data_IF_594538723997
#
_entry.id   IF_594538723997
#
_cell.length_a   1.000
_cell.length_b   1.000
_cell.length_c   1.000
_cell.angle_alpha   90.00
_cell.angle_beta   90.00
_cell.angle_gamma   90.00
#
_symmetry.space_group_name_H-M   'P 1'
#
loop_
_entity.id
_entity.type
_entity.pdbx_description
1 polymer ?
#
# COMPACT_ATOMS: atom_id res chain seq x y z
N UNK A 1 19.61 -21.20 -9.10
CA UNK A 1 19.79 -20.00 -9.26
C UNK A 1 18.19 -18.95 -8.55
N UNK A 2 18.53 -19.01 -7.03
CA UNK A 2 17.12 -18.32 -6.62
C UNK A 2 16.87 -17.19 -7.15
N UNK A 3 15.96 -17.13 -7.21
CA UNK A 3 15.17 -15.91 -8.02
C UNK A 3 15.34 -14.61 -7.33
N UNK A 4 15.39 -13.74 -7.99
CA UNK A 4 15.51 -12.29 -7.33
C UNK A 4 14.11 -11.99 -7.39
N UNK A 5 14.15 -10.42 -6.27
CA UNK A 5 12.80 -10.26 -5.95
C UNK A 5 13.38 -8.63 -6.50
N UNK A 6 11.60 -8.27 -6.71
CA UNK A 6 12.16 -6.75 -7.80
C UNK A 6 10.70 -6.14 -7.77
N UNK A 7 10.80 -4.47 -7.51
CA UNK A 7 9.68 -3.73 -8.18
C UNK A 7 8.43 -4.39 -9.15
N UNK A 8 7.92 -4.68 -8.68
CA UNK A 8 6.57 -4.87 -9.58
C UNK A 8 6.91 -4.10 -11.19
N UNK A 9 6.71 -4.60 -12.18
CA UNK A 9 6.87 -3.64 -13.47
C UNK A 9 6.15 -2.21 -13.31
N UNK A 10 6.71 -1.31 -13.72
CA UNK A 10 5.62 0.00 -13.49
C UNK A 10 5.98 0.55 -14.73
N UNK A 11 4.74 1.71 -15.22
CA UNK A 11 5.12 2.58 -16.24
C UNK A 11 5.23 4.19 -15.52
N UNK A 12 6.19 4.53 -15.92
CA UNK A 12 6.28 6.21 -15.82
C UNK A 12 5.39 6.93 -16.99
N UNK A 13 4.21 7.38 -16.95
CA UNK A 13 3.36 8.00 -17.55
C UNK A 13 3.93 9.42 -18.21
N UNK A 14 3.91 10.06 -16.88
CA UNK A 14 4.38 11.84 -17.12
C UNK A 14 5.15 12.38 -15.28
N UNK A 15 5.81 13.18 -15.85
CA UNK A 15 6.73 13.65 -14.99
C UNK A 15 6.09 14.98 -14.81
N UNK A 16 6.51 15.59 -13.31
CA UNK A 16 5.18 16.76 -12.86
C UNK A 16 6.09 17.51 -12.58
N UNK A 17 6.19 18.46 -12.42
CA UNK A 17 6.96 19.55 -11.91
C UNK A 17 6.18 20.71 -10.77
N UNK A 18 5.02 20.79 -10.94
CA UNK A 18 4.32 21.30 -9.68
C UNK A 18 2.90 20.51 -9.88
N UNK A 19 2.58 20.46 -8.49
CA UNK A 19 1.42 19.54 -8.16
C UNK A 19 0.82 20.55 -7.15
N UNK A 20 -0.47 20.47 -6.76
CA UNK A 20 -1.35 21.11 -5.57
C UNK A 20 -2.60 20.56 -5.90
N UNK A 21 -2.91 19.26 -5.81
CA UNK A 21 -4.44 18.61 -5.87
C UNK A 21 -3.92 17.73 -4.43
N UNK A 22 -5.28 16.83 -4.05
CA UNK A 22 -5.43 15.78 -3.69
C UNK A 22 -5.86 14.53 -4.71
N UNK A 23 -4.56 13.69 -4.94
CA UNK A 23 -4.95 12.77 -6.09
C UNK A 23 -5.88 11.71 -6.41
N UNK A 24 -6.29 11.70 -7.30
CA UNK A 24 -7.62 11.65 -7.88
C UNK A 24 -7.81 9.69 -7.29
N UNK A 25 -6.46 8.79 -7.10
CA UNK A 25 -6.89 7.48 -6.45
C UNK A 25 -7.00 7.62 -4.85
N UNK A 26 -6.59 8.97 -4.08
CA UNK A 26 -6.86 9.12 -2.88
C UNK A 26 -8.44 9.43 -2.83
N UNK A 27 -8.56 10.27 -3.33
CA UNK A 27 -10.44 11.18 -3.16
C UNK A 27 -11.01 9.93 -3.80
N UNK A 28 -10.78 8.69 -4.92
CA UNK A 28 -11.55 7.68 -5.07
C UNK A 28 -12.07 6.40 -4.25
N UNK A 29 -11.17 6.36 -2.62
CA UNK A 29 -10.78 5.74 -2.09
C UNK A 29 -12.00 6.19 -0.86
N UNK A 30 -12.23 7.76 -1.46
CA UNK A 30 -13.10 8.21 -0.25
C UNK A 30 -12.20 8.34 0.96
N UNK A 31 -10.74 8.70 1.14
CA UNK A 31 -9.92 9.22 2.40
C UNK A 31 -10.13 10.46 2.61
N UNK A 32 -10.34 11.59 1.89
CA UNK A 32 -11.25 12.97 2.22
C UNK A 32 -12.45 12.67 3.22
N UNK A 33 -13.19 12.21 2.89
CA UNK A 33 -14.21 11.76 4.01
C UNK A 33 -13.64 11.53 5.37
N UNK A 34 -12.83 10.73 5.33
CA UNK A 34 -12.44 10.27 6.79
C UNK A 34 -11.55 11.32 7.32
N UNK A 35 -11.06 12.20 6.75
CA UNK A 35 -10.35 13.57 7.29
C UNK A 35 -10.98 14.56 7.49
N UNK A 36 -12.32 14.64 7.27
CA UNK A 36 -13.31 15.58 7.74
C UNK A 36 -13.84 15.52 8.92
N UNK A 37 -13.84 13.71 9.38
CA UNK A 37 -14.09 13.47 10.69
C UNK A 37 -12.99 13.11 11.61
N UNK A 38 -11.63 13.99 11.29
CA UNK A 38 -10.39 14.28 12.12
C UNK A 38 -9.50 12.86 12.15
N UNK A 39 -9.79 11.96 11.52
CA UNK A 39 -9.03 10.51 11.42
C UNK A 39 -8.12 11.19 9.83
N UNK A 40 -6.84 11.06 10.21
CA UNK A 40 -5.90 11.39 9.11
C UNK A 40 -4.86 10.58 9.25
N UNK A 41 -4.62 9.28 9.94
CA UNK A 41 -3.52 8.27 10.39
C UNK A 41 -2.69 8.80 11.80
N UNK A 42 -2.79 9.30 12.52
CA UNK A 42 -2.09 9.94 13.54
C UNK A 42 -1.35 8.78 14.60
N UNK A 43 -0.64 8.58 14.47
CA UNK A 43 -0.05 7.76 15.69
C UNK A 43 0.28 6.34 14.96
N UNK A 44 0.04 6.38 13.85
CA UNK A 44 0.27 5.28 13.07
C UNK A 44 1.63 5.00 12.80
N UNK A 45 2.64 3.79 12.39
CA UNK A 45 3.36 3.63 11.88
C UNK A 45 3.58 3.01 10.97
N UNK A 46 3.89 3.48 9.25
CA UNK A 46 4.11 2.68 8.26
C UNK A 46 5.68 2.23 7.91
N UNK A 47 5.95 1.06 7.88
CA UNK A 47 6.73 0.56 7.03
C UNK A 47 7.31 0.40 5.60
N UNK A 48 7.69 0.95 5.14
CA UNK A 48 7.72 0.76 3.72
C UNK A 48 8.80 0.31 3.66
N UNK A 49 9.13 -1.05 2.72
CA UNK A 49 9.79 -2.25 2.04
C UNK A 49 10.13 -1.62 0.71
N UNK A 50 10.91 -0.79 0.43
CA UNK A 50 11.10 -0.11 -1.32
C UNK A 50 12.54 0.10 -1.43
N UNK A 51 12.84 0.80 -2.19
CA UNK A 51 14.29 1.52 -2.90
C UNK A 51 14.56 2.78 -1.95
N UNK A 52 13.92 3.24 -0.70
CA UNK A 52 14.64 4.00 -0.25
C UNK A 52 13.36 5.36 -0.37
N UNK A 53 14.04 6.66 0.38
CA UNK A 53 12.72 7.44 -0.57
C UNK A 53 13.45 8.71 -0.19
N UNK A 54 13.29 9.67 -0.78
CA UNK A 54 13.70 11.58 -0.87
C UNK A 54 12.95 11.98 0.59
N UNK A 55 13.42 11.30 1.75
CA UNK A 55 13.12 12.50 2.88
C UNK A 55 12.87 13.78 3.06
N UNK A 56 13.82 14.67 2.20
CA UNK A 56 13.93 16.13 1.77
C UNK A 56 12.98 16.36 1.05
N UNK A 57 11.98 15.55 0.47
CA UNK A 57 11.37 16.33 -0.41
C UNK A 57 9.42 17.16 0.19
N UNK A 58 9.22 18.17 -0.06
CA UNK A 58 8.60 18.87 1.28
C UNK A 58 7.62 18.56 1.64
N UNK A 59 6.84 17.54 0.81
CA UNK A 59 5.15 16.63 1.45
C UNK A 59 5.57 15.51 1.98
N UNK A 60 6.87 15.38 2.43
CA UNK A 60 7.44 14.20 2.83
C UNK A 60 8.02 14.80 4.38
N UNK A 61 8.95 15.72 4.50
CA UNK A 61 9.69 16.35 5.16
C UNK A 61 9.37 16.20 6.58
N UNK A 62 10.09 15.83 7.67
CA UNK A 62 9.53 15.21 8.95
C UNK A 62 8.60 13.73 9.22
N UNK A 63 8.09 13.44 8.38
CA UNK A 63 7.08 12.29 8.20
C UNK A 63 7.89 10.85 8.38
N UNK A 64 9.11 10.70 7.84
CA UNK A 64 10.10 9.99 8.21
C UNK A 64 10.42 9.39 9.72
N UNK A 65 10.24 8.48 10.41
CA UNK A 65 10.36 8.48 11.97
C UNK A 65 11.70 7.83 11.95
N UNK A 66 11.85 6.66 11.23
CA UNK A 66 12.94 5.85 11.19
C UNK A 66 13.20 5.46 9.83
N UNK A 67 14.46 4.71 9.57
CA UNK A 67 15.07 4.42 8.81
C UNK A 67 16.50 3.52 8.33
N UNK A 68 16.09 2.45 7.52
CA UNK A 68 17.64 1.27 7.67
C UNK A 68 17.73 0.88 5.80
N UNK A 69 18.80 0.87 5.53
CA UNK A 69 19.10 0.40 4.60
C UNK A 69 20.11 -1.32 4.96
N UNK A 70 19.03 -2.39 3.99
CA UNK A 70 19.54 -3.74 3.84
C UNK A 70 20.39 -3.79 2.74
N UNK A 71 20.48 -2.68 1.77
CA UNK A 71 20.94 -3.25 0.58
C UNK A 71 22.79 -2.96 0.14
N UNK A 72 23.80 -3.16 -0.81
CA UNK A 72 24.31 -3.19 -1.15
C UNK A 72 24.77 -1.42 -1.65
N UNK A 73 23.51 -1.03 -2.01
CA UNK A 73 24.36 0.77 -2.37
C UNK A 73 24.56 1.27 -1.32
N UNK A 74 25.65 2.20 -1.64
CA UNK A 74 25.89 3.67 -0.90
C UNK A 74 27.31 2.56 -0.12
N UNK A 75 27.99 1.80 -0.12
CA UNK A 75 29.33 0.94 0.10
C UNK A 75 28.38 0.00 1.21
N UNK A 76 27.13 -0.56 1.24
CA UNK A 76 26.45 -1.28 2.72
C UNK A 76 26.05 -0.21 3.99
N UNK A 77 25.78 1.19 3.06
CA UNK A 77 26.24 1.82 4.53
C UNK A 77 24.25 1.78 5.41
N UNK A 78 24.28 1.47 6.49
CA UNK A 78 22.88 1.04 6.47
C UNK A 78 22.35 2.33 6.80
N UNK A 79 22.46 3.73 7.13
CA UNK A 79 21.69 4.99 6.99
C UNK A 79 21.45 5.87 6.10
N UNK A 80 22.04 5.26 5.21
CA UNK A 80 21.58 5.93 3.95
C UNK A 80 20.71 5.15 2.81
N UNK A 81 19.51 5.53 2.66
CA UNK A 81 18.34 5.45 2.29
C UNK A 81 17.60 6.30 0.91
N UNK A 82 18.95 6.72 0.12
CA UNK A 82 18.49 7.55 -0.88
C UNK A 82 17.90 6.68 -1.84
N UNK A 83 17.01 6.84 -2.63
CA UNK A 83 16.11 6.65 -3.46
C UNK A 83 16.62 6.70 -4.95
N UNK A 84 17.16 5.65 -5.72
CA UNK A 84 17.88 5.63 -6.77
C UNK A 84 17.08 5.59 -7.87
N UNK A 85 15.70 4.71 -7.26
CA UNK A 85 14.66 4.49 -8.32
C UNK A 85 13.52 5.47 -8.43
N UNK A 86 13.34 6.38 -7.55
CA UNK A 86 11.72 7.17 -7.19
C UNK A 86 10.63 6.55 -7.09
N UNK A 87 11.14 4.82 -6.95
CA UNK A 87 9.41 4.36 -6.18
C UNK A 87 9.16 4.47 -5.21
N UNK A 88 10.40 4.39 -4.42
CA UNK A 88 9.82 4.32 -2.96
C UNK A 88 9.42 5.67 -2.36
N UNK A 89 9.57 6.32 -2.85
CA UNK A 89 9.66 7.87 -2.69
C UNK A 89 7.71 8.39 -3.09
N UNK A 90 8.05 7.64 -4.27
CA UNK A 90 5.85 8.01 -4.57
C UNK A 90 5.24 6.81 -4.47
N UNK A 91 5.79 5.56 -3.58
CA UNK A 91 5.14 4.89 -2.41
C UNK A 91 4.67 5.71 -1.33
N UNK A 92 6.03 6.40 -0.59
CA UNK A 92 6.05 7.23 0.90
C UNK A 92 4.75 8.15 0.46
N UNK A 93 4.90 8.98 -0.50
CA UNK A 93 3.67 10.13 -0.98
C UNK A 93 2.50 9.85 -0.84
N UNK A 94 2.14 8.35 -1.70
CA UNK A 94 0.50 8.09 -1.75
C UNK A 94 0.09 7.79 -0.32
N UNK A 95 1.43 7.53 0.20
CA UNK A 95 0.59 6.72 1.84
C UNK A 95 0.51 7.91 2.69
N UNK A 96 1.36 8.68 3.07
CA UNK A 96 1.35 9.55 3.60
C UNK A 96 1.86 11.28 3.86
N UNK A 97 1.96 11.46 2.30
CA UNK A 97 2.22 12.61 1.44
C UNK A 97 1.44 13.82 2.57
N UNK A 98 2.17 14.95 2.94
CA UNK A 98 1.84 16.04 4.20
C UNK A 98 0.37 17.02 3.30
N UNK A 99 -0.33 17.11 3.64
CA UNK A 99 -1.24 18.41 3.72
C UNK A 99 -0.71 19.67 4.22
N UNK A 100 0.29 19.80 3.58
CA UNK A 100 0.99 21.53 3.58
C UNK A 100 0.53 22.73 3.38
N UNK A 101 -0.46 22.55 2.42
CA UNK A 101 -0.77 23.77 1.54
C UNK A 101 -0.09 23.43 -0.40
N UNK A 102 0.71 22.89 -0.49
CA UNK A 102 1.06 22.52 -1.73
C UNK A 102 1.27 21.01 -2.66
N UNK A 103 1.69 20.88 -2.75
CA UNK A 103 2.50 19.46 -3.61
C UNK A 103 0.65 18.25 -3.64
N UNK A 104 1.21 17.25 -3.02
CA UNK A 104 0.23 16.60 -3.23
C UNK A 104 -0.27 15.59 -1.66
N UNK A 105 -1.25 14.76 -1.22
CA UNK A 105 -1.83 14.37 0.08
C UNK A 105 -1.72 13.32 -0.40
N UNK A 106 -1.01 12.71 0.85
CA UNK A 106 -1.20 11.09 0.78
C UNK A 106 -2.54 10.37 1.31
N UNK A 107 -3.26 9.48 1.09
CA UNK A 107 -4.25 8.96 2.19
C UNK A 107 -4.55 9.09 3.97
N UNK A 108 -2.75 8.80 4.53
CA UNK A 108 -3.27 8.83 5.94
C UNK A 108 -2.02 10.35 6.02
N UNK A 109 -2.23 11.27 5.75
CA UNK A 109 -1.32 12.43 5.69
C UNK A 109 -0.71 12.77 7.79
N UNK A 110 -1.29 11.42 8.46
CA UNK A 110 -0.87 11.94 9.89
C UNK A 110 0.08 10.90 10.24
N UNK A 111 -0.40 9.74 9.45
CA UNK A 111 0.64 9.01 10.15
C UNK A 111 2.55 8.97 9.65
N UNK A 112 3.23 8.49 10.36
CA UNK A 112 4.42 8.70 10.39
C UNK A 112 4.86 7.02 9.74
N UNK A 113 6.31 7.72 8.93
CA UNK A 113 6.80 6.21 8.00
C UNK A 113 7.85 5.54 8.53
N UNK A 114 8.03 4.22 8.62
CA UNK A 114 9.74 4.04 8.36
C UNK A 114 10.07 3.47 7.37
N UNK A 115 10.99 4.50 6.57
CA UNK A 115 11.78 3.75 5.18
C UNK A 115 12.59 2.77 5.19
N UNK A 116 12.09 1.80 4.49
CA UNK A 116 13.63 0.33 4.91
C UNK A 116 13.97 0.22 3.64
N UNK A 117 15.02 -0.02 3.05
CA UNK A 117 15.44 0.01 2.23
C UNK A 117 15.72 -1.14 1.74
N UNK A 118 15.11 -2.26 1.01
CA UNK A 118 15.52 -3.43 0.53
C UNK A 118 15.78 -3.86 -1.06
N UNK A 119 15.77 -3.20 -1.78
CA UNK A 119 15.80 -3.16 -3.25
C UNK A 119 16.80 -1.89 -3.55
N UNK A 120 17.95 -2.16 -4.76
CA UNK A 120 19.17 -1.66 -4.64
C UNK A 120 19.12 -1.00 -5.77
N UNK A 121 19.41 0.36 -6.47
CA UNK A 121 19.53 0.48 -7.87
C UNK A 121 18.45 1.31 -8.40
N UNK A 122 18.32 1.84 -9.22
CA UNK A 122 17.47 2.77 -10.35
C UNK A 122 16.74 1.55 -11.09
N UNK A 123 16.89 0.17 -11.23
CA UNK A 123 16.09 -0.53 -11.74
C UNK A 123 15.16 -1.41 -10.43
N UNK A 124 15.32 -1.33 -9.34
CA UNK A 124 14.91 -1.95 -7.77
C UNK A 124 14.98 -3.35 -7.84
N UNK A 125 16.02 -3.40 -7.86
CA UNK A 125 15.96 -5.13 -7.56
C UNK A 125 16.74 -5.90 -5.75
N UNK A 126 16.23 -6.58 -5.28
CA UNK A 126 16.40 -7.07 -3.86
C UNK A 126 16.79 -8.45 -3.70
N UNK A 127 17.65 -8.99 -2.82
CA UNK A 127 18.25 -10.41 -2.47
C UNK A 127 17.04 -10.85 -1.14
N UNK A 128 16.45 -11.83 -1.42
CA UNK A 128 15.07 -12.31 -0.95
C UNK A 128 15.81 -12.06 0.63
N UNK A 129 16.80 -12.48 0.99
CA UNK A 129 17.32 -12.15 2.72
C UNK A 129 17.41 -10.57 2.94
N UNK A 130 17.52 -9.54 2.41
CA UNK A 130 17.16 -8.32 2.72
C UNK A 130 15.82 -8.09 2.89
N UNK A 131 14.78 -8.73 2.29
CA UNK A 131 13.51 -8.15 2.66
C UNK A 131 12.78 -8.91 4.08
N UNK A 132 13.42 -10.05 3.80
CA UNK A 132 12.85 -10.74 5.23
C UNK A 132 14.10 -9.68 6.09
N UNK A 133 15.03 -9.66 6.44
CA UNK A 133 15.87 -8.82 7.20
C UNK A 133 15.13 -7.34 7.85
N UNK A 134 14.60 -6.83 6.67
CA UNK A 134 13.39 -5.68 6.38
C UNK A 134 12.57 -6.03 7.27
N UNK A 135 11.79 -7.51 6.80
CA UNK A 135 10.69 -7.16 7.98
C UNK A 135 10.71 -7.94 9.35
N UNK A 136 11.58 -8.55 9.61
CA UNK A 136 12.56 -8.16 10.86
C UNK A 136 12.57 -7.11 11.64
N UNK A 137 13.48 -6.18 10.73
CA UNK A 137 13.60 -5.09 11.59
C UNK A 137 12.16 -4.36 12.27
N UNK A 138 11.22 -3.96 11.18
CA UNK A 138 9.88 -3.73 10.93
C UNK A 138 9.22 -4.08 12.43
N UNK A 139 9.46 -5.66 12.28
CA UNK A 139 8.54 -6.19 13.94
C UNK A 139 8.97 -5.51 15.03
N UNK A 140 10.96 -5.47 14.75
CA UNK A 140 11.52 -5.16 16.04
C UNK A 140 11.05 -3.76 16.26
N UNK A 141 11.11 -2.63 15.64
CA UNK A 141 10.42 -1.37 15.66
C UNK A 141 8.86 -1.32 15.95
N UNK A 142 8.31 -2.58 16.35
CA UNK A 142 6.71 -2.30 16.23
C UNK A 142 6.05 -1.33 15.75
N UNK A 143 6.22 -1.67 14.35
CA UNK A 143 5.72 -0.85 13.31
C UNK A 143 3.69 -1.63 13.13
N UNK A 144 2.93 -0.62 12.58
CA UNK A 144 1.90 -1.20 13.05
C UNK A 144 1.70 -1.72 11.46
N UNK A 145 2.08 -1.34 10.51
CA UNK A 145 1.44 -1.82 8.51
C UNK A 145 3.31 -1.87 8.56
N UNK A 146 3.15 -3.09 7.67
CA UNK A 146 4.07 -2.96 6.39
C UNK A 146 3.75 -2.95 5.09
N UNK A 147 4.29 -1.90 4.06
CA UNK A 147 3.80 -1.79 2.89
C UNK A 147 5.00 -2.59 2.35
N UNK A 148 4.45 -3.40 1.15
CA UNK A 148 5.51 -4.02 -0.06
C UNK A 148 4.86 -3.73 -1.64
N UNK A 149 5.77 -3.01 -2.72
CA UNK A 149 5.14 -3.33 -3.62
C UNK A 149 6.38 -3.60 -4.35
N UNK A 150 6.88 -5.15 -4.30
CA UNK A 150 7.70 -6.03 -4.78
C UNK A 150 7.46 -7.35 -4.87
N UNK A 151 8.23 -8.30 -5.82
CA UNK A 151 7.37 -9.44 -5.94
C UNK A 151 8.79 -10.23 -6.68
N UNK A 152 8.40 -11.95 -6.25
CA UNK A 152 9.43 -12.65 -6.96
C UNK A 152 8.75 -13.89 -7.13
N UNK A 153 8.91 -14.75 -7.99
CA UNK A 153 8.13 -15.59 -8.93
C UNK A 153 7.62 -16.87 -8.29
N UNK A 154 8.93 -16.83 -6.63
CA UNK A 154 8.70 -18.46 -6.25
C UNK A 154 8.71 -18.42 -4.41
N UNK A 155 8.14 -18.83 -3.84
CA UNK A 155 8.24 -19.07 -2.92
C UNK A 155 9.45 -19.48 -1.81
N UNK A 156 9.30 -18.90 -1.18
CA UNK A 156 10.54 -18.58 -0.12
C UNK A 156 10.39 -18.92 1.29
N UNK A 157 10.56 -19.70 2.23
CA UNK A 157 9.98 -20.55 3.58
C UNK A 157 10.76 -19.42 4.36
N UNK A 158 12.33 -19.00 3.97
CA UNK A 158 12.14 -18.08 5.15
C UNK A 158 11.52 -16.59 5.03
N UNK A 159 10.90 -15.98 4.36
CA UNK A 159 10.01 -15.19 3.58
C UNK A 159 8.91 -15.40 4.37
N UNK A 160 8.40 -16.72 3.84
CA UNK A 160 6.96 -16.82 4.16
C UNK A 160 6.84 -16.73 6.00
N UNK A 161 8.32 -17.41 6.79
CA UNK A 161 8.38 -17.26 8.08
C UNK A 161 8.18 -16.11 8.84
N UNK A 162 8.77 -15.00 8.38
CA UNK A 162 8.98 -13.64 8.54
C UNK A 162 7.80 -12.99 8.32
N UNK A 163 6.79 -13.26 7.27
CA UNK A 163 5.64 -13.01 7.13
C UNK A 163 4.64 -13.48 8.35
N UNK A 164 4.82 -14.42 8.68
CA UNK A 164 4.07 -15.03 9.73
C UNK A 164 4.59 -14.16 11.13
N UNK A 165 5.77 -14.46 11.36
CA UNK A 165 6.51 -13.70 12.54
C UNK A 165 5.80 -12.09 12.51
N UNK A 166 5.52 -11.24 11.52
CA UNK A 166 4.70 -9.61 11.66
C UNK A 166 3.40 -9.90 11.94
N UNK A 167 2.85 -10.75 11.11
CA UNK A 167 1.16 -11.15 11.30
C UNK A 167 0.99 -11.59 12.81
N UNK A 168 1.65 -12.57 13.21
CA UNK A 168 1.66 -13.07 14.91
C UNK A 168 1.96 -12.21 15.72
N UNK A 169 2.85 -11.21 15.49
CA UNK A 169 3.28 -9.74 16.28
C UNK A 169 1.80 -8.96 15.78
N UNK A 170 0.72 -8.80 15.37
CA UNK A 170 0.13 -7.89 15.09
C UNK A 170 0.37 -7.13 14.11
N UNK A 171 1.23 -6.99 13.43
CA UNK A 171 1.29 -6.22 12.14
C UNK A 171 0.84 -6.81 10.89
N UNK A 172 0.13 -5.91 10.03
CA UNK A 172 -0.85 -5.93 9.18
C UNK A 172 0.74 -5.81 8.02
N UNK A 173 0.25 -6.99 7.17
CA UNK A 173 1.47 -7.21 5.53
C UNK A 173 0.85 -6.77 4.62
N UNK A 174 0.63 -5.78 3.73
CA UNK A 174 0.26 -5.07 2.47
C UNK A 174 1.78 -5.31 1.56
N UNK A 175 0.91 -6.55 0.31
CA UNK A 175 1.78 -6.73 -1.05
C UNK A 175 1.14 -6.36 -1.57
N UNK A 176 1.44 -5.68 -2.79
CA UNK A 176 0.79 -5.58 -4.41
C UNK A 176 0.88 -6.30 -5.41
N UNK A 177 -0.38 -7.34 -5.68
CA UNK A 177 -0.05 -8.51 -6.52
C UNK A 177 0.05 -8.90 -7.18
N UNK A 178 0.85 -8.16 -8.11
CA UNK A 178 1.72 -7.81 -9.44
C UNK A 178 1.40 -7.86 -10.43
N UNK A 179 2.12 -7.61 -11.26
CA UNK A 179 1.89 -7.18 -12.71
C UNK A 179 2.28 -8.24 -14.04
N UNK A 180 2.31 -9.21 -13.89
CA UNK A 180 2.18 -10.38 -14.95
C UNK A 180 1.07 -10.93 -15.26
N UNK A 181 -0.19 -10.10 -15.30
CA UNK A 181 -1.57 -10.77 -15.62
C UNK A 181 -1.69 -9.88 -17.39
N UNK A 182 -2.54 -11.04 -17.68
CA UNK A 182 -2.93 -11.28 -19.29
C UNK A 182 -4.35 -10.80 -19.29
N UNK A 183 -5.22 -10.27 -18.42
CA UNK A 183 -6.70 -9.94 -18.43
C UNK A 183 -7.35 -10.60 -18.41
N UNK A 184 -7.08 -12.19 -18.17
CA UNK A 184 -7.38 -12.91 -17.95
C UNK A 184 -8.16 -13.44 -16.70
N UNK A 185 -9.04 -13.57 -15.84
CA UNK A 185 -9.75 -13.83 -14.62
C UNK A 185 -9.44 -15.21 -14.21
N UNK A 186 -8.89 -16.36 -15.33
CA UNK A 186 -9.18 -17.47 -15.24
C UNK A 186 -7.82 -18.48 -15.13
N UNK A 187 -6.65 -17.28 -15.45
CA UNK A 187 -5.19 -17.60 -15.52
C UNK A 187 -4.88 -17.19 -14.24
N UNK A 188 -4.37 -18.51 -13.37
CA UNK A 188 -3.86 -17.73 -12.09
C UNK A 188 -1.91 -17.53 -12.27
N UNK A 189 -1.74 -15.98 -12.31
CA UNK A 189 -0.62 -15.41 -11.58
C UNK A 189 0.11 -15.58 -10.26
N UNK A 190 0.78 -15.72 -10.04
CA UNK A 190 1.23 -15.70 -8.61
C UNK A 190 2.71 -14.74 -8.21
N UNK A 191 2.78 -13.95 -7.53
CA UNK A 191 3.79 -13.02 -6.92
C UNK A 191 3.82 -13.24 -5.37
N UNK A 192 5.37 -13.60 -5.05
CA UNK A 192 5.56 -13.93 -3.67
C UNK A 192 6.07 -12.35 -3.09
N UNK A 193 5.57 -12.16 -2.01
CA UNK A 193 4.93 -12.24 -0.82
C UNK A 193 3.82 -12.27 -0.91
N UNK A 194 3.11 -11.89 -2.49
CA UNK A 194 1.37 -11.39 -2.24
C UNK A 194 1.00 -12.62 -2.19
N UNK A 195 1.00 -13.43 -2.45
CA UNK A 195 0.21 -14.85 -2.62
C UNK A 195 0.75 -15.81 -1.43
N UNK A 196 0.83 -14.99 -0.39
CA UNK A 196 1.14 -15.92 0.81
C UNK A 196 -0.28 -15.47 1.17
N UNK A 197 -1.81 -16.34 1.89
CA UNK A 197 -2.90 -15.86 2.40
C UNK A 197 -2.63 -14.97 3.61
N UNK A 198 -1.15 -15.13 4.47
CA UNK A 198 -1.19 -14.03 5.96
C UNK A 198 -0.94 -12.46 5.11
N UNK A 199 -1.02 -12.43 4.15
CA UNK A 199 -0.56 -10.98 3.31
C UNK A 199 -1.69 -10.22 2.76
N UNK A 200 -2.19 -9.06 2.92
CA UNK A 200 -3.37 -8.59 2.41
C UNK A 200 -2.81 -8.02 1.09
N UNK A 201 -3.14 -8.61 -0.23
CA UNK A 201 -2.76 -8.61 -1.38
C UNK A 201 -3.78 -8.05 -2.19
N UNK A 202 -3.04 -7.03 -3.37
CA UNK A 202 -3.51 -5.93 -3.19
C UNK A 202 -3.83 -5.58 -5.37
N UNK A 203 -4.82 -6.03 -5.79
CA UNK A 203 -4.95 -5.94 -7.00
C UNK A 203 -5.19 -4.54 -7.49
N UNK A 204 -4.97 -3.79 -9.03
CA UNK A 204 -5.08 -2.55 -9.42
C UNK A 204 -6.65 -2.97 -10.62
N UNK A 205 -6.76 -1.24 -10.00
CA UNK A 205 -7.99 -0.62 -11.22
C UNK A 205 -7.37 0.69 -11.68
N UNK A 206 -8.03 0.61 -12.64
CA UNK A 206 -7.96 2.19 -13.43
C UNK A 206 -8.98 3.22 -12.58
N UNK A 207 -9.10 4.67 -12.95
CA UNK A 207 -9.51 5.64 -12.32
C UNK A 207 -11.34 5.73 -12.59
N UNK A 208 -11.31 4.29 -13.41
CA UNK A 208 -12.85 4.24 -13.76
C UNK A 208 -13.19 3.38 -13.32
N UNK A 209 -12.70 2.46 -12.53
CA UNK A 209 -13.12 1.30 -11.82
C UNK A 209 -13.14 0.21 -12.58
N UNK A 210 -12.61 0.18 -13.49
CA UNK A 210 -11.61 -1.97 -14.85
C UNK A 210 -10.93 -2.16 -14.28
N UNK A 211 -10.77 -3.37 -13.91
CA UNK A 211 -9.97 -3.97 -13.43
C UNK A 211 -8.51 -3.38 -14.51
N UNK A 212 -7.34 -3.44 -14.08
CA UNK A 212 -6.22 -3.02 -14.72
C UNK A 212 -5.90 -4.30 -15.72
N UNK A 213 -5.04 -3.78 -16.78
CA UNK A 213 -4.89 -5.09 -17.92
C UNK A 213 -3.68 -6.04 -17.24
N UNK A 214 -2.38 -5.91 -16.43
CA UNK A 214 -1.49 -6.05 -15.89
C UNK A 214 -1.99 -7.12 -14.90
N UNK A 215 -3.02 -6.97 -13.96
CA UNK A 215 -3.07 -6.70 -12.15
C UNK A 215 -3.01 -8.35 -12.34
N UNK A 216 -2.18 -9.09 -11.86
CA UNK A 216 -2.13 -10.44 -11.33
C UNK A 216 -3.44 -10.84 -11.01
N UNK A 217 -3.90 -12.30 -11.28
CA UNK A 217 -5.54 -12.58 -11.05
C UNK A 217 -4.74 -14.31 -10.38
N UNK A 218 -5.88 -14.50 -9.50
CA UNK A 218 -5.40 -16.11 -8.44
C UNK A 218 -6.45 -16.10 -7.34
N UNK A 219 -6.22 -16.84 -6.59
CA UNK A 219 -7.44 -17.21 -5.58
C UNK A 219 -6.91 -16.24 -4.36
N UNK A 220 -5.86 -15.65 -4.02
CA UNK A 220 -5.48 -14.86 -3.22
C UNK A 220 -5.38 -13.37 -2.91
N UNK A 221 -5.87 -12.83 -3.96
CA UNK A 221 -6.39 -11.40 -4.07
C UNK A 221 -6.93 -11.13 -2.77
N UNK A 222 -6.79 -10.10 -2.03
CA UNK A 222 -7.92 -9.79 -1.04
C UNK A 222 -8.91 -8.47 -1.30
N UNK A 223 -8.34 -7.59 -2.11
CA UNK A 223 -9.07 -6.43 -2.73
C UNK A 223 -8.24 -5.47 -3.60
N UNK A 224 -8.80 -4.54 -4.29
CA UNK A 224 -8.49 -3.91 -5.27
C UNK A 224 -8.12 -2.21 -4.82
N UNK A 225 -7.35 -1.44 -5.62
CA UNK A 225 -7.10 -0.36 -5.44
C UNK A 225 -6.66 0.50 -6.23
N UNK A 226 -6.48 1.73 -6.35
CA UNK A 226 -5.75 3.03 -7.69
C UNK A 226 -4.65 2.68 -8.03
N UNK A 227 -4.44 2.04 -9.66
CA UNK A 227 -3.48 1.47 -9.50
C UNK A 227 -2.50 2.27 -11.17
N UNK A 228 -3.37 2.57 -11.95
CA UNK A 228 -3.00 3.68 -13.15
C UNK A 228 -3.48 5.43 -12.72
N UNK A 229 -2.20 5.61 -13.19
CA UNK A 229 -2.44 7.35 -13.06
C UNK A 229 -2.16 7.64 -11.96
N UNK A 230 -1.64 7.08 -11.11
CA UNK A 230 -1.28 7.24 -9.54
C UNK A 230 -0.11 8.64 -9.55
N UNK A 231 -0.58 9.61 -9.12
CA UNK A 231 0.62 11.19 -8.97
C UNK A 231 0.46 10.64 -7.72
N UNK A 232 1.95 11.19 -7.66
CA UNK A 232 2.58 11.26 -6.24
C UNK A 232 4.00 11.59 -6.47
N UNK A 233 4.67 11.78 -5.27
CA UNK A 233 5.89 12.60 -4.87
C UNK A 233 7.21 11.64 -5.75
N UNK A 234 8.28 12.39 -6.23
CA UNK A 234 9.45 11.52 -6.42
C UNK A 234 10.84 12.23 -6.41
N UNK A 235 11.84 11.68 -5.88
CA UNK A 235 12.98 12.30 -5.77
C UNK A 235 13.35 14.08 -6.83
N UNK A 236 13.90 15.16 -5.67
CA UNK A 236 14.05 15.95 -6.20
C UNK A 236 13.02 17.22 -6.82
N UNK A 237 11.80 17.03 -5.29
CA UNK A 237 10.96 18.18 -5.06
C UNK A 237 9.88 17.98 -6.74
N UNK A 238 9.59 16.77 -7.12
CA UNK A 238 9.16 16.77 -8.07
C UNK A 238 7.81 15.61 -8.05
N UNK A 239 7.26 15.65 -8.91
CA UNK A 239 6.02 14.59 -8.36
C UNK A 239 5.76 13.83 -9.95
N UNK A 240 5.35 12.49 -10.09
CA UNK A 240 4.79 11.84 -11.72
C UNK A 240 3.60 10.83 -10.84
N UNK A 241 3.08 10.58 -12.24
CA UNK A 241 1.74 9.80 -12.13
C UNK A 241 2.67 8.24 -12.74
N UNK A 242 2.92 7.04 -12.18
CA UNK A 242 3.00 5.97 -12.13
C UNK A 242 1.90 4.85 -11.99
N UNK A 243 1.81 4.03 -12.98
CA UNK A 243 0.75 2.86 -13.24
C UNK A 243 1.56 1.37 -12.65
N UNK A 244 0.75 0.96 -12.29
CA UNK A 244 1.07 -0.56 -11.74
C UNK A 244 0.53 -0.75 -9.96
N UNK A 245 0.25 -2.09 -9.78
CA UNK A 245 -0.26 -2.93 -8.32
C UNK A 245 0.53 -2.43 -7.22
N UNK A 246 1.40 -1.72 -7.91
CA UNK A 246 2.75 -0.98 -6.76
C UNK A 246 2.52 0.37 -6.42
N UNK A 247 1.53 1.04 -6.93
CA UNK A 247 0.43 2.69 -6.88
C UNK A 247 -0.83 1.88 -5.83
N UNK A 248 -1.25 0.80 -6.33
CA UNK A 248 -2.44 0.19 -5.14
C UNK A 248 -2.00 0.02 -3.76
N UNK A 249 -1.12 -0.79 -3.16
CA UNK A 249 -0.67 -1.03 -2.20
C UNK A 249 -0.53 -0.26 -1.53
N UNK A 250 -0.07 1.19 -1.80
CA UNK A 250 0.48 2.22 -1.00
C UNK A 250 -1.33 3.23 -0.91
N UNK A 251 -1.64 2.52 -1.62
CA UNK A 251 -3.05 3.56 -1.00
C UNK A 251 -4.29 2.75 0.13
N UNK A 252 -3.80 1.24 0.26
CA UNK A 252 -4.27 0.23 1.17
C UNK A 252 -3.66 0.73 2.58
N UNK A 253 -2.33 0.68 2.53
CA UNK A 253 -1.29 0.77 3.32
C UNK A 253 -1.74 2.02 4.53
N UNK A 254 -2.16 3.55 3.11
CA UNK A 254 -2.74 4.25 4.13
C UNK A 254 -4.31 4.29 4.47
N UNK A 255 -4.87 3.49 4.33
CA UNK A 255 -6.23 2.93 4.25
C UNK A 255 -6.18 2.35 5.54
N UNK A 256 -5.24 1.59 5.93
CA UNK A 256 -5.40 0.93 7.10
C UNK A 256 -4.71 1.67 8.20
N UNK A 257 -4.08 2.64 7.83
CA UNK A 257 -3.88 3.76 9.05
C UNK A 257 -4.90 5.00 9.50
N UNK A 258 -5.50 5.04 8.58
CA UNK A 258 -7.22 5.69 8.88
C UNK A 258 -8.03 5.03 9.40
N UNK A 259 -7.88 3.65 9.41
CA UNK A 259 -9.30 2.54 10.03
C UNK A 259 -8.97 2.26 11.27
N UNK A 260 -7.56 1.71 10.99
CA UNK A 260 -6.85 1.06 12.84
C UNK A 260 -7.16 2.92 13.56
N UNK A 261 -6.97 3.92 13.30
CA UNK A 261 -7.27 4.90 14.21
C UNK A 261 -8.47 5.12 14.16
N UNK A 262 -9.51 5.46 13.50
CA UNK A 262 -11.03 5.33 13.71
C UNK A 262 -11.77 3.95 14.60
N UNK A 263 -11.34 2.61 14.35
CA UNK A 263 -11.96 2.08 15.11
C UNK A 263 -11.53 1.63 16.37
N UNK A 264 -10.28 2.11 16.58
CA UNK A 264 -9.69 1.43 17.92
C UNK A 264 -10.01 2.79 19.18
N UNK A 265 -10.66 4.23 18.33
CA UNK A 265 -11.30 5.16 18.98
C UNK A 265 -12.49 4.58 19.16
N UNK A 266 -12.96 3.99 18.01
CA UNK A 266 -14.39 3.40 18.05
C UNK A 266 -14.87 2.28 19.26
N UNK A 267 -13.86 1.71 19.19
CA UNK A 267 -14.33 0.35 20.10
C UNK A 267 -13.63 0.33 21.75
N UNK A 268 -12.88 1.59 21.64
CA UNK A 268 -12.18 2.14 23.24
C UNK A 268 -10.74 0.88 23.43
N UNK A 269 -10.38 0.38 22.63
CA UNK A 269 -9.40 -0.62 22.56
C UNK A 269 -8.39 -0.70 21.52
N UNK A 270 -7.03 -1.33 21.84
CA UNK A 270 -5.94 -1.52 20.69
C UNK A 270 -7.28 -2.82 19.75
N UNK A 271 -7.15 -3.05 18.46
CA UNK A 271 -7.68 -4.10 17.87
C UNK A 271 -6.51 -5.06 17.37
N UNK A 272 -6.39 -6.33 16.97
CA UNK A 272 -6.11 -6.80 16.40
C UNK A 272 -5.70 -7.10 15.07
N UNK A 273 -4.41 -7.35 14.49
CA UNK A 273 -4.40 -7.53 13.13
C UNK A 273 -5.63 -7.94 12.19
N UNK A 274 -6.47 -9.05 12.58
CA UNK A 274 -7.23 -9.72 12.13
C UNK A 274 -9.05 -8.96 11.88
N UNK A 275 -8.46 -8.15 13.32
CA UNK A 275 -9.37 -7.42 13.26
C UNK A 275 -9.75 -6.61 12.65
N UNK A 276 -8.51 -5.71 12.42
CA UNK A 276 -8.05 -4.61 11.53
C UNK A 276 -8.17 -4.81 10.04
N UNK A 277 -7.78 -6.46 9.48
CA UNK A 277 -8.50 -6.81 8.25
C UNK A 277 -9.69 -7.00 8.06
N UNK A 278 -10.81 -7.15 8.94
CA UNK A 278 -12.30 -7.52 8.82
C UNK A 278 -12.78 -5.96 8.66
N UNK A 279 -12.19 -5.02 9.37
CA UNK A 279 -12.47 -3.58 9.27
C UNK A 279 -11.97 -2.86 7.71
N UNK A 280 -11.23 -3.51 7.14
CA UNK A 280 -10.96 -2.87 5.58
C UNK A 280 -11.65 -3.98 4.90
N UNK A 281 -11.76 -5.25 4.94
CA UNK A 281 -12.93 -5.70 4.00
C UNK A 281 -14.57 -5.27 3.96
N UNK A 282 -14.77 -5.01 5.07
CA UNK A 282 -16.26 -4.13 5.56
C UNK A 282 -16.81 -2.83 4.93
N UNK A 283 -15.24 -2.56 4.50
CA UNK A 283 -14.91 -0.86 3.40
C UNK A 283 -14.53 -1.13 2.54
N UNK A 284 -15.10 -2.27 1.76
CA UNK A 284 -14.74 -2.93 0.18
C UNK A 284 -16.45 -2.68 -0.73
N UNK A 285 -16.06 -2.44 -1.98
CA UNK A 285 -17.36 -2.46 -2.79
C UNK A 285 -17.23 -3.38 -3.48
N UNK A 286 -17.81 -4.70 -4.36
CA UNK A 286 -18.18 -5.19 -5.09
C UNK A 286 -18.19 -4.37 -6.59
N UNK A 287 -16.99 -4.76 -7.95
CA UNK A 287 -17.25 -3.66 -8.84
C UNK A 287 -18.02 -4.67 -9.87
N UNK A 288 -18.25 -6.42 -9.82
CA UNK A 288 -18.72 -7.02 -10.39
C UNK A 288 -17.54 -8.02 -11.27
N UNK A 289 -16.67 -8.07 -10.76
CA UNK A 289 -15.72 -9.06 -11.65
C UNK A 289 -15.73 -10.16 -10.59
N UNK A 290 -14.95 -11.50 -11.25
CA UNK A 290 -14.57 -12.10 -10.52
C UNK A 290 -13.86 -12.03 -9.56
N UNK A 291 -13.76 -13.01 -8.19
CA UNK A 291 -12.95 -12.89 -7.01
C UNK A 291 -11.55 -13.04 -7.06
N UNK A 292 -10.91 -13.99 -8.72
CA UNK A 292 -9.63 -14.11 -8.70
C UNK A 292 -8.81 -12.63 -9.29
N UNK A 293 -10.01 -11.55 -9.66
CA UNK A 293 -9.26 -10.03 -10.08
C UNK A 293 -9.53 -9.36 -8.92
N UNK A 294 -10.64 -9.05 -8.08
CA UNK A 294 -11.60 -8.02 -7.51
C UNK A 294 -11.08 -8.41 -6.12
N UNK A 295 -11.14 -9.30 -5.53
CA UNK A 295 -11.09 -9.93 -4.19
C UNK A 295 -12.06 -9.40 -3.70
N UNK A 296 -12.01 -8.85 -2.65
CA UNK A 296 -13.81 -8.01 -1.58
C UNK A 296 -13.93 -6.87 -2.59
N UNK A 297 -13.49 -6.32 -3.30
CA UNK A 297 -13.70 -5.23 -4.66
C UNK A 297 -13.22 -4.12 -4.16
N UNK A 298 -12.96 -3.02 -4.48
CA UNK A 298 -12.93 -2.28 -4.46
C UNK A 298 -12.70 -1.40 -3.03
N UNK A 299 -11.62 -0.85 -2.01
CA UNK A 299 -11.71 -0.03 -1.14
C UNK A 299 -12.40 1.56 -1.48
N UNK A 300 -13.55 1.55 -0.75
CA UNK A 300 -13.77 2.50 -0.46
C UNK A 300 -14.45 3.03 0.88
N UNK A 301 -13.86 3.66 1.76
CA UNK A 301 -13.46 3.49 3.04
C UNK A 301 -14.95 4.18 4.28
N UNK A 302 -15.89 4.99 3.24
CA UNK A 302 -17.42 5.19 3.52
C UNK A 302 -17.94 4.02 3.18
N UNK A 303 -18.19 2.79 2.58
CA UNK A 303 -19.06 1.61 2.65
C UNK A 303 -19.69 1.44 3.63
N UNK A 304 -19.48 1.34 4.95
CA UNK A 304 -20.68 1.54 6.07
C UNK A 304 -21.32 2.32 6.24
N UNK A 305 -20.94 3.79 6.09
CA UNK A 305 -21.98 4.71 6.07
C UNK A 305 -23.00 4.98 4.93
N UNK A 306 -22.45 4.32 3.87
CA UNK A 306 -23.71 4.34 2.90
C UNK A 306 -24.55 3.54 3.02
N UNK A 307 -24.24 2.00 3.38
CA UNK A 307 -25.08 1.12 3.72
C UNK A 307 -25.99 1.06 5.07
N UNK A 308 -25.16 2.10 6.30
CA UNK A 308 -26.18 2.53 7.12
C UNK A 308 -27.63 3.21 6.25
N UNK A 309 -27.02 4.61 5.66
CA UNK A 309 -27.77 5.57 5.14
C UNK A 309 -28.95 4.93 4.10
N UNK A 310 -28.87 3.60 3.37
CA UNK A 310 -29.46 3.20 2.43
C UNK A 310 -30.57 2.79 3.35
N UNK A 311 -30.21 1.57 4.42
CA UNK A 311 -30.96 0.97 5.46
C UNK A 311 -32.13 1.47 6.03
N UNK A 312 -31.40 3.21 6.69
CA UNK A 312 -32.04 4.11 7.44
C UNK A 312 -33.47 4.45 5.92
N UNK A 313 -32.99 4.38 5.24
CA UNK A 313 -34.22 5.81 3.95
C UNK A 313 -35.16 4.15 3.34
N UNK A 314 -34.78 2.79 3.58
CA UNK A 314 -35.75 1.65 3.43
C UNK A 314 -35.36 0.81 4.10
N UNK A 315 -37.03 1.04 5.27
CA UNK A 315 -37.23 0.30 6.49
C UNK A 315 -37.12 -1.30 5.62
N UNK A 316 -37.02 -1.97 6.78
CA UNK A 316 -36.75 -3.19 6.15
C UNK A 316 -37.92 -4.73 5.70
N UNK A 317 -39.26 -3.88 6.33
CA UNK A 317 -40.13 -3.89 5.76
C UNK A 317 -40.77 -4.13 4.58
N UNK A 318 -39.92 -3.43 3.33
CA UNK A 318 -40.26 -3.74 1.96
C UNK A 318 -38.76 -4.36 1.25
N UNK A 319 -38.23 -4.93 2.16
CA UNK A 319 -37.11 -6.23 1.34
C UNK A 319 -37.36 -7.26 1.76
N UNK A 320 -38.05 -8.00 0.89
CA UNK A 320 -38.73 -9.12 0.94
C UNK A 320 -39.13 -9.87 -0.45
#
# INVERSE_FOLDING_TARGET
MQGEIRLIPYFMEEMIVDANEIPKGVDLIQAPSMWKNGYKGKGVTIAILDTGCDMNHPDLAGKVKGFRNFTDDDDGAEDIVTDYSGHGTHVAGTIAASENGEGVIGVAPLADLMVIKVLAGSRGSGKYDWIVNGIKYAIEQKVDIISMSLGGPSDYEPLHKAIQEAVNANILVVCAAGNEGDSNSNTDEFSYPASYNEVISVGAIDLQRKSSYFTNSNNEVDLVAPGEQILSTIPGEKYAKLSGTSMSAPHISGALALIKEFEQISFDRKLSECEVYAQLIKRTVPLGFPKTLEGNGLIFLTAPDLLREHLRNQPLAQIG
#
